data_IF_354967348343
#
_entry.id   IF_354967348343
#
_cell.length_a   1.000
_cell.length_b   1.000
_cell.length_c   1.000
_cell.angle_alpha   90.00
_cell.angle_beta   90.00
_cell.angle_gamma   90.00
#
_symmetry.space_group_name_H-M   'P 1'
#
loop_
_entity.id
_entity.type
_entity.pdbx_description
1 polymer ?
#
# COMPACT_ATOMS: atom_id res chain seq x y z
N UNK A 1 -0.07 9.46 5.22
CA UNK A 1 1.27 9.34 5.70
C UNK A 1 1.23 8.12 5.66
N UNK A 2 2.56 8.45 5.05
CA UNK A 2 3.17 6.82 4.76
C UNK A 2 4.23 6.79 6.23
N UNK A 3 3.42 5.23 6.54
CA UNK A 3 4.32 4.49 7.57
C UNK A 3 5.91 3.77 6.98
N UNK A 4 6.81 4.42 7.71
CA UNK A 4 8.39 3.84 7.23
C UNK A 4 8.60 2.83 7.90
N UNK A 5 8.27 1.95 7.69
CA UNK A 5 8.91 0.51 7.35
C UNK A 5 10.55 -0.03 7.27
N UNK A 6 10.96 -0.92 6.88
CA UNK A 6 12.22 -1.52 6.51
C UNK A 6 12.08 -1.67 4.98
N UNK A 7 11.18 -1.72 4.63
CA UNK A 7 10.88 -1.74 3.23
C UNK A 7 10.80 -0.95 2.38
N UNK A 8 10.18 0.19 3.19
CA UNK A 8 10.38 2.06 3.07
C UNK A 8 11.48 2.48 2.94
N UNK A 9 12.60 2.28 3.65
CA UNK A 9 13.67 2.36 3.55
C UNK A 9 14.72 1.74 2.65
N UNK A 10 14.53 0.49 2.15
CA UNK A 10 14.96 0.03 1.11
C UNK A 10 14.57 0.79 -0.11
N UNK A 11 13.16 0.94 -0.62
CA UNK A 11 12.78 1.46 -1.28
C UNK A 11 13.53 3.03 -1.56
N UNK A 12 13.77 3.78 -0.95
CA UNK A 12 14.11 5.05 -0.71
C UNK A 12 15.73 4.74 -1.58
N UNK A 13 16.34 3.79 -0.75
CA UNK A 13 17.64 3.26 -1.16
C UNK A 13 17.56 2.89 -2.80
N UNK A 14 16.97 2.09 -3.00
CA UNK A 14 16.67 1.87 -4.60
C UNK A 14 16.16 2.90 -5.66
N UNK A 15 15.86 3.61 -4.74
CA UNK A 15 15.19 5.12 -5.79
C UNK A 15 16.33 5.88 -6.12
N UNK A 16 17.23 6.08 -5.29
CA UNK A 16 18.55 6.52 -5.18
C UNK A 16 19.12 5.87 -5.92
N UNK A 17 19.78 4.60 -6.05
CA UNK A 17 20.20 3.79 -7.29
C UNK A 17 19.86 3.70 -8.37
N UNK A 18 18.65 3.55 -8.63
CA UNK A 18 18.08 3.42 -10.25
C UNK A 18 17.92 5.24 -10.62
N UNK A 19 18.01 6.20 -9.84
CA UNK A 19 18.35 7.59 -10.16
C UNK A 19 19.70 7.87 -10.51
N UNK A 20 20.84 7.37 -9.52
CA UNK A 20 22.58 7.66 -10.02
C UNK A 20 22.69 7.16 -11.24
N UNK A 21 22.09 5.63 -11.29
CA UNK A 21 22.28 4.99 -12.59
C UNK A 21 21.90 5.35 -13.77
N UNK A 22 21.34 6.22 -13.66
CA UNK A 22 20.29 6.83 -15.04
C UNK A 22 19.33 5.42 -15.52
N UNK A 23 18.82 4.77 -14.71
CA UNK A 23 18.14 3.48 -15.01
C UNK A 23 16.65 3.94 -14.33
N UNK A 24 15.81 3.29 -14.96
CA UNK A 24 14.53 2.93 -14.53
C UNK A 24 13.77 2.84 -13.34
N UNK A 25 13.08 2.83 -12.15
CA UNK A 25 12.77 2.34 -11.07
C UNK A 25 11.97 1.22 -11.04
N UNK A 26 11.93 0.40 -11.12
CA UNK A 26 10.98 -0.73 -11.30
C UNK A 26 9.75 -1.15 -9.52
N UNK A 27 9.18 -0.92 -9.30
CA UNK A 27 8.52 -1.78 -8.17
C UNK A 27 7.33 -2.87 -8.75
N UNK A 28 7.81 -4.07 -7.99
CA UNK A 28 7.28 -4.99 -8.54
C UNK A 28 6.70 -5.68 -7.00
N UNK A 29 5.33 -6.27 -6.97
CA UNK A 29 4.53 -6.86 -5.76
C UNK A 29 3.08 -6.91 -5.74
N UNK A 30 2.15 -7.45 -4.90
CA UNK A 30 1.02 -7.43 -4.91
C UNK A 30 0.51 -5.98 -4.77
N UNK A 31 -0.65 -5.50 -5.22
CA UNK A 31 -1.53 -4.46 -4.99
C UNK A 31 -1.69 -4.08 -3.19
N UNK A 32 -1.44 -3.00 -2.95
CA UNK A 32 -1.96 -2.61 -1.79
C UNK A 32 -0.15 -2.72 -0.81
N UNK A 33 0.27 -3.07 -1.20
CA UNK A 33 1.71 -3.37 -0.57
C UNK A 33 2.53 -1.66 -0.61
N UNK A 34 1.97 -0.71 -1.36
CA UNK A 34 2.51 0.65 -1.09
C UNK A 34 3.79 1.11 -1.88
N UNK A 35 3.69 0.51 -3.06
CA UNK A 35 4.20 0.81 -4.30
C UNK A 35 4.54 2.31 -4.40
N UNK A 36 3.19 2.71 -4.82
CA UNK A 36 2.69 4.02 -5.44
C UNK A 36 3.28 5.24 -4.96
N UNK A 37 2.41 4.58 -3.49
CA UNK A 37 2.64 5.78 -2.17
C UNK A 37 4.08 5.93 -1.67
N UNK A 38 4.97 5.18 -1.34
CA UNK A 38 6.58 5.08 -1.53
C UNK A 38 7.08 5.71 -2.43
N UNK A 39 6.56 5.79 -3.45
CA UNK A 39 7.46 6.18 -4.93
C UNK A 39 7.04 7.77 -4.67
N UNK A 40 5.99 8.26 -4.28
CA UNK A 40 5.19 9.58 -4.34
C UNK A 40 5.58 10.39 -2.83
N UNK A 41 5.84 9.68 -1.52
CA UNK A 41 6.32 10.02 -0.30
C UNK A 41 7.66 10.76 -0.72
N UNK A 42 8.40 9.57 -1.12
CA UNK A 42 10.02 9.70 -1.12
C UNK A 42 9.97 11.31 -2.58
N UNK A 43 9.19 11.45 -3.49
CA UNK A 43 9.58 12.76 -4.01
C UNK A 43 9.11 13.62 -2.71
N UNK A 44 8.30 13.79 -2.56
CA UNK A 44 7.47 14.52 -1.63
C UNK A 44 8.54 14.75 -0.55
N UNK A 45 9.71 13.56 -0.33
CA UNK A 45 10.78 14.44 0.85
C UNK A 45 11.70 15.15 0.02
N UNK A 46 12.06 14.62 -1.00
CA UNK A 46 12.40 15.30 -2.06
C UNK A 46 12.52 16.97 -2.06
N UNK A 47 10.97 17.15 -2.07
CA UNK A 47 10.50 18.66 -2.49
C UNK A 47 10.34 18.82 -4.00
N UNK A 48 9.83 17.70 -4.63
CA UNK A 48 9.75 17.47 -5.76
C UNK A 48 7.95 17.12 -6.14
N UNK A 49 7.21 16.98 -6.70
CA UNK A 49 6.30 16.83 -6.81
C UNK A 49 5.97 15.32 -8.19
N UNK A 50 5.47 13.86 -7.17
CA UNK A 50 5.05 12.95 -8.72
C UNK A 50 4.07 13.23 -9.55
N UNK A 51 3.99 12.72 -10.38
CA UNK A 51 2.58 13.12 -11.60
C UNK A 51 3.06 11.14 -12.05
N UNK A 52 1.75 11.11 -11.61
CA UNK A 52 1.09 9.32 -11.31
C UNK A 52 0.00 9.42 -12.29
N UNK A 53 0.08 8.19 -13.27
CA UNK A 53 -0.62 7.76 -13.57
C UNK A 53 -1.14 6.26 -13.77
N UNK A 54 -2.22 5.64 -13.51
CA UNK A 54 -2.70 4.19 -13.63
C UNK A 54 -3.23 3.18 -15.13
N UNK A 55 -3.17 4.08 -15.78
CA UNK A 55 -3.43 3.98 -17.16
C UNK A 55 -4.31 2.92 -17.54
N UNK A 56 -5.34 2.79 -16.52
CA UNK A 56 -6.01 1.86 -16.14
C UNK A 56 -7.19 1.19 -17.31
N UNK A 57 -7.28 2.48 -18.16
CA UNK A 57 -8.24 2.74 -19.46
C UNK A 57 -7.10 2.29 -21.05
N UNK A 58 -6.14 1.77 -20.62
CA UNK A 58 -4.73 1.55 -21.28
C UNK A 58 -3.68 3.10 -21.64
N UNK A 59 -3.06 3.45 -21.96
CA UNK A 59 -1.93 3.94 -22.74
C UNK A 59 -2.38 2.92 -24.09
N UNK A 60 -3.00 4.04 -25.28
CA UNK A 60 -3.25 2.61 -25.92
C UNK A 60 -2.09 3.23 -27.39
N UNK A 61 -1.08 3.96 -27.05
CA UNK A 61 -0.11 4.23 -27.87
C UNK A 61 1.35 4.97 -27.08
N UNK A 62 2.06 4.78 -27.57
CA UNK A 62 3.53 5.10 -26.86
C UNK A 62 3.30 6.65 -27.04
N UNK A 63 3.04 7.35 -28.02
CA UNK A 63 2.78 8.57 -28.08
C UNK A 63 1.79 9.62 -26.50
N UNK A 64 0.88 8.46 -25.95
CA UNK A 64 0.45 8.98 -24.79
C UNK A 64 1.15 8.81 -23.31
N UNK A 65 1.39 7.66 -23.68
CA UNK A 65 3.16 7.72 -23.07
C UNK A 65 4.24 8.83 -22.82
N UNK A 66 4.68 8.87 -24.10
CA UNK A 66 5.68 10.65 -24.12
C UNK A 66 4.83 11.52 -23.82
N UNK A 67 3.74 11.96 -23.80
CA UNK A 67 3.05 12.87 -23.39
C UNK A 67 3.01 13.15 -21.82
N UNK A 68 2.49 12.06 -21.24
CA UNK A 68 2.70 12.11 -19.71
C UNK A 68 3.90 12.01 -18.90
N UNK A 69 4.70 11.47 -19.51
CA UNK A 69 6.86 11.54 -19.34
C UNK A 69 6.89 13.35 -19.53
N UNK A 70 6.65 13.72 -20.40
CA UNK A 70 6.44 15.23 -20.35
C UNK A 70 5.99 16.04 -19.32
N UNK A 71 5.15 15.40 -18.69
CA UNK A 71 4.28 16.30 -17.49
C UNK A 71 4.99 16.57 -16.29
N UNK A 72 6.05 15.89 -16.29
CA UNK A 72 7.21 16.27 -14.92
C UNK A 72 8.51 15.32 -15.09
N UNK A 73 9.34 16.00 -13.95
CA UNK A 73 10.90 15.51 -13.86
C UNK A 73 10.83 13.66 -13.31
N UNK A 74 9.49 13.66 -12.44
CA UNK A 74 9.37 12.78 -11.63
C UNK A 74 8.27 12.07 -12.33
N UNK A 75 8.11 10.72 -12.70
CA UNK A 75 6.89 10.03 -12.80
C UNK A 75 6.72 8.44 -12.45
N UNK A 76 5.39 8.34 -12.53
CA UNK A 76 5.29 7.04 -11.75
C UNK A 76 4.52 6.75 -12.75
N UNK A 77 4.40 5.33 -13.45
CA UNK A 77 3.62 4.77 -14.25
C UNK A 77 3.10 3.41 -13.24
N UNK A 78 2.10 3.40 -12.71
CA UNK A 78 0.97 2.85 -11.69
C UNK A 78 0.42 1.60 -12.78
N UNK A 79 0.57 0.53 -12.11
CA UNK A 79 0.05 -0.94 -12.54
C UNK A 79 0.40 -1.11 -14.55
N UNK A 80 1.70 -1.10 -14.87
CA UNK A 80 2.15 -1.17 -16.22
C UNK A 80 2.04 -2.40 -16.80
N UNK A 81 1.17 -3.39 -16.19
CA UNK A 81 0.99 -4.97 -16.45
C UNK A 81 -0.30 -4.48 -17.48
N UNK A 82 -1.00 -3.52 -17.22
CA UNK A 82 -2.03 -3.19 -17.81
C UNK A 82 -1.99 -2.03 -19.27
N UNK A 83 -0.90 -1.96 -19.77
CA UNK A 83 -0.51 -1.58 -20.88
C UNK A 83 -0.58 -2.70 -22.23
N UNK A 84 -0.07 -2.18 -23.41
CA UNK A 84 -0.74 -3.04 -24.21
C UNK A 84 1.08 -3.35 -24.40
N UNK A 85 1.54 -4.59 -24.61
CA UNK A 85 2.41 -5.07 -24.52
C UNK A 85 4.32 -4.59 -25.51
N UNK A 86 3.52 -3.94 -26.61
CA UNK A 86 4.30 -3.15 -27.87
C UNK A 86 4.74 -1.60 -26.99
N UNK A 87 3.89 -1.42 -26.30
CA UNK A 87 3.93 0.08 -25.56
C UNK A 87 5.08 -0.61 -24.55
N UNK A 88 5.32 -1.27 -23.57
CA UNK A 88 6.05 -1.49 -22.16
C UNK A 88 7.00 -2.27 -23.22
N UNK A 89 7.12 -3.20 -24.13
CA UNK A 89 8.96 -3.16 -24.90
C UNK A 89 9.36 -1.72 -25.43
N UNK A 90 8.31 -0.83 -26.13
CA UNK A 90 9.02 0.51 -26.26
C UNK A 90 9.87 1.22 -24.97
N UNK A 91 8.97 1.07 -23.70
CA UNK A 91 9.16 2.23 -22.69
C UNK A 91 10.59 2.47 -22.46
N UNK A 92 12.02 1.97 -22.06
CA UNK A 92 12.92 2.12 -21.31
C UNK A 92 13.55 3.24 -22.80
N UNK A 93 13.23 3.09 -24.16
CA UNK A 93 13.67 4.46 -25.37
C UNK A 93 12.80 5.65 -24.91
N UNK A 94 11.33 5.35 -24.39
CA UNK A 94 10.59 6.60 -24.39
C UNK A 94 11.04 7.39 -23.13
N UNK A 95 11.30 6.48 -22.04
CA UNK A 95 11.52 7.42 -21.08
C UNK A 95 13.30 7.84 -20.65
N UNK A 96 14.06 7.15 -21.93
CA UNK A 96 15.66 7.96 -22.06
C UNK A 96 15.39 8.83 -22.78
N UNK A 97 14.41 9.06 -23.85
CA UNK A 97 14.34 10.25 -24.69
C UNK A 97 13.55 11.57 -23.88
N UNK A 98 12.65 11.14 -22.58
CA UNK A 98 12.15 12.01 -22.15
C UNK A 98 13.11 12.64 -20.88
N UNK A 99 13.91 12.08 -20.81
CA UNK A 99 14.83 13.29 -19.56
C UNK A 99 14.32 12.84 -18.08
N UNK A 100 13.14 12.43 -18.24
CA UNK A 100 12.45 12.25 -16.62
C UNK A 100 12.98 10.63 -16.13
N UNK A 101 12.44 10.87 -14.59
CA UNK A 101 13.11 9.73 -13.40
C UNK A 101 12.13 8.88 -13.94
N UNK A 102 11.45 8.04 -14.21
CA UNK A 102 10.26 7.20 -14.43
C UNK A 102 10.68 5.79 -13.12
N UNK A 103 9.76 5.91 -12.15
CA UNK A 103 8.96 4.73 -11.99
C UNK A 103 8.35 3.48 -12.36
N UNK A 104 8.03 2.31 -12.65
CA UNK A 104 6.56 1.72 -13.02
C UNK A 104 6.51 1.01 -11.54
N UNK A 105 5.33 0.95 -11.45
CA UNK A 105 4.59 -0.23 -10.23
C UNK A 105 4.25 -1.51 -11.07
N UNK A 106 4.61 -2.57 -11.02
CA UNK A 106 4.19 -4.10 -11.48
C UNK A 106 3.34 -4.63 -10.44
N UNK A 107 2.02 -5.27 -10.39
CA UNK A 107 1.05 -6.24 -9.60
C UNK A 107 1.93 -7.92 -10.45
N UNK A 108 1.72 -7.82 -11.72
CA UNK A 108 2.01 -9.18 -11.94
C UNK A 108 3.28 -9.66 -11.29
N UNK A 109 3.50 -11.00 -11.28
CA UNK A 109 4.37 -11.77 -11.25
C UNK A 109 5.81 -11.58 -12.81
N UNK A 110 4.67 -11.85 -13.54
CA UNK A 110 5.79 -11.49 -14.52
C UNK A 110 4.71 -10.17 -16.02
N UNK A 111 5.92 -9.47 -16.20
CA UNK A 111 5.30 -8.40 -17.20
C UNK A 111 5.59 -8.43 -18.73
N UNK A 112 4.81 -9.06 -19.37
CA UNK A 112 4.69 -8.82 -20.28
C UNK A 112 5.04 -7.79 -21.77
N UNK A 113 6.05 -8.42 -22.51
CA UNK A 113 6.85 -7.04 -23.18
C UNK A 113 7.96 -6.53 -22.40
N UNK A 114 8.27 -7.45 -21.07
CA UNK A 114 9.96 -6.57 -20.30
C UNK A 114 10.91 -7.07 -20.85
N UNK A 115 11.10 -8.03 -22.23
CA UNK A 115 11.96 -8.80 -22.17
C UNK A 115 13.40 -7.71 -22.74
N UNK A 116 14.25 -7.57 -21.99
CA UNK A 116 15.28 -6.81 -22.20
C UNK A 116 15.35 -5.83 -21.28
N UNK A 117 14.83 -5.82 -20.23
CA UNK A 117 14.61 -4.34 -19.74
C UNK A 117 15.85 -4.76 -18.18
N UNK A 118 16.42 -5.81 -17.97
CA UNK A 118 17.41 -5.58 -16.87
C UNK A 118 18.42 -4.88 -17.20
N UNK A 119 18.96 -4.49 -17.96
CA UNK A 119 20.24 -3.36 -17.88
C UNK A 119 19.58 -2.11 -17.95
N UNK A 120 18.12 -1.64 -17.80
CA UNK A 120 17.00 -0.63 -18.21
C UNK A 120 16.81 0.16 -16.99
N UNK A 121 16.76 -0.80 -15.92
CA UNK A 121 16.02 -0.84 -14.66
C UNK A 121 16.59 -1.29 -13.47
N UNK A 122 16.20 -0.64 -12.61
CA UNK A 122 16.89 -1.17 -10.97
C UNK A 122 15.18 -1.67 -10.48
N UNK A 123 15.44 -2.85 -9.85
CA UNK A 123 13.93 -4.14 -9.73
C UNK A 123 14.29 -4.26 -8.39
N UNK A 124 13.08 -3.38 -7.42
CA UNK A 124 12.24 -3.92 -5.94
C UNK A 124 11.51 -4.55 -6.08
N UNK A 125 11.50 -6.10 -5.26
CA UNK A 125 10.04 -6.96 -4.86
C UNK A 125 9.32 -6.07 -3.96
N UNK A 126 8.76 -5.74 -3.69
CA UNK A 126 7.39 -4.95 -2.83
C UNK A 126 7.11 -6.40 -1.79
N UNK A 127 7.00 -6.95 -0.98
CA UNK A 127 6.03 -7.67 0.29
C UNK A 127 5.20 -6.63 0.99
N UNK A 128 3.63 -7.55 1.52
CA UNK A 128 2.92 -6.93 2.36
C UNK A 128 4.02 -6.95 3.37
N UNK A 129 4.11 -5.45 3.79
CA UNK A 129 5.15 -5.51 5.55
C UNK A 129 3.93 -6.01 7.08
N UNK A 130 4.65 -7.06 7.70
CA UNK A 130 4.35 -7.01 9.30
C UNK A 130 3.03 -5.77 9.35
N UNK A 131 2.00 -6.21 9.78
CA UNK A 131 0.58 -5.39 10.27
C UNK A 131 0.99 -4.65 11.31
N UNK A 132 1.42 -5.67 12.48
CA UNK A 132 1.60 -4.90 13.98
C UNK A 132 2.48 -4.05 13.80
N UNK A 133 3.78 -3.42 13.12
CA UNK A 133 4.43 -2.15 13.59
C UNK A 133 4.15 -0.91 12.83
N UNK A 134 3.22 -1.13 11.93
CA UNK A 134 2.15 -0.49 10.84
C UNK A 134 0.89 0.38 11.98
N UNK A 135 0.24 -0.81 12.44
CA UNK A 135 -0.46 -0.62 13.26
C UNK A 135 -0.50 0.17 14.61
N UNK A 136 1.04 -0.24 15.02
CA UNK A 136 1.45 0.80 16.63
C UNK A 136 1.82 2.06 15.97
N UNK A 137 2.43 2.19 14.83
CA UNK A 137 2.46 3.90 14.37
C UNK A 137 1.77 4.62 14.07
N UNK A 138 0.02 3.83 13.52
CA UNK A 138 -0.40 4.80 13.30
C UNK A 138 -1.40 5.33 14.50
N UNK A 139 -1.58 3.94 15.62
CA UNK A 139 -2.39 4.51 17.20
C UNK A 139 -1.37 5.37 17.73
N UNK A 140 -0.01 5.08 17.53
CA UNK A 140 0.61 5.95 18.06
C UNK A 140 0.40 7.71 17.84
N UNK A 141 0.21 7.66 16.30
CA UNK A 141 -0.09 9.32 15.82
C UNK A 141 -1.77 9.19 15.89
N UNK A 142 -2.04 8.52 15.76
CA UNK A 142 -3.65 8.90 16.70
C UNK A 142 -3.99 9.39 18.23
N UNK A 143 -2.65 9.04 19.28
CA UNK A 143 -2.88 9.23 20.57
C UNK A 143 -2.70 8.25 21.37
N UNK A 144 -2.86 7.07 20.74
CA UNK A 144 -3.08 6.16 22.04
C UNK A 144 -1.72 5.40 22.78
N UNK A 145 -1.98 5.66 24.10
CA UNK A 145 -0.29 5.12 24.79
C UNK A 145 0.11 3.51 24.68
N UNK A 146 -1.12 2.68 24.54
CA UNK A 146 -0.85 1.46 24.84
C UNK A 146 -0.79 1.08 23.18
N UNK A 147 0.03 2.13 22.23
CA UNK A 147 0.08 1.19 21.25
C UNK A 147 0.72 0.33 20.51
N UNK A 148 1.80 -0.17 20.91
CA UNK A 148 2.40 -0.94 20.70
C UNK A 148 1.43 -2.22 21.27
N UNK A 149 0.94 -2.73 22.52
CA UNK A 149 0.53 -3.66 22.82
C UNK A 149 -1.03 -4.17 21.53
N UNK A 150 -1.69 -2.57 21.58
CA UNK A 150 -2.94 -2.72 20.08
C UNK A 150 -2.83 -3.11 19.22
N UNK A 151 -1.55 -2.81 18.72
CA UNK A 151 -1.07 -2.98 17.48
C UNK A 151 -1.10 -4.42 16.82
N UNK A 152 -0.46 -5.15 18.42
CA UNK A 152 -0.05 -6.61 18.06
C UNK A 152 -1.26 -7.54 18.53
N UNK A 153 -2.32 -6.97 19.08
CA UNK A 153 -3.67 -7.37 19.00
C UNK A 153 -4.06 -7.79 17.85
N UNK A 154 -4.51 -6.10 17.21
CA UNK A 154 -4.85 -5.87 16.13
C UNK A 154 -4.85 -6.75 14.72
N UNK A 155 -3.53 -6.74 14.85
CA UNK A 155 -3.11 -7.87 13.50
C UNK A 155 -3.32 -9.38 14.10
N UNK A 156 -2.96 -9.86 15.54
CA UNK A 156 -3.63 -11.51 15.58
C UNK A 156 -4.95 -11.54 15.33
N UNK A 157 -6.03 -10.16 15.32
CA UNK A 157 -7.28 -10.36 15.02
C UNK A 157 -7.84 -10.51 13.63
N UNK A 158 -7.00 -9.09 13.12
CA UNK A 158 -7.21 -9.40 11.50
C UNK A 158 -6.29 -11.09 10.85
N UNK A 159 -5.16 -11.30 11.11
CA UNK A 159 -5.03 -12.56 11.13
C UNK A 159 -6.23 -13.70 11.32
N UNK A 160 -6.54 -13.91 12.36
CA UNK A 160 -7.57 -14.89 12.25
C UNK A 160 -8.77 -14.99 11.90
N UNK A 161 -9.39 -13.45 11.53
CA UNK A 161 -10.38 -13.15 10.32
C UNK A 161 -10.07 -13.56 9.19
N UNK A 162 -9.16 -13.38 8.64
CA UNK A 162 -8.39 -13.88 7.39
C UNK A 162 -8.63 -15.67 7.15
N UNK A 163 -7.87 -16.12 8.32
CA UNK A 163 -8.42 -17.72 8.57
C UNK A 163 -9.76 -18.15 8.72
N UNK A 164 -10.62 -17.58 8.76
CA UNK A 164 -12.10 -17.87 8.89
C UNK A 164 -12.50 -18.21 7.32
N UNK A 165 -13.45 -18.96 7.59
CA UNK A 165 -14.20 -19.30 6.56
C UNK A 165 -15.28 -18.38 5.63
N UNK A 166 -15.54 -17.12 6.86
CA UNK A 166 -16.43 -15.87 6.20
C UNK A 166 -15.79 -14.76 5.59
N UNK A 167 -14.25 -15.32 5.68
CA UNK A 167 -13.75 -13.77 4.94
C UNK A 167 -13.75 -13.91 3.46
N UNK A 168 -14.29 -12.49 3.14
CA UNK A 168 -14.62 -11.89 1.82
C UNK A 168 -13.13 -11.81 1.57
N UNK A 169 -12.25 -12.96 0.65
CA UNK A 169 -11.04 -13.15 -0.08
C UNK A 169 -10.96 -12.27 -1.24
N UNK A 170 -11.89 -11.09 -1.13
CA UNK A 170 -11.95 -10.28 -2.78
C UNK A 170 -11.39 -8.71 -2.63
N UNK A 171 -11.01 -8.27 -3.12
CA UNK A 171 -10.19 -6.95 -3.54
C UNK A 171 -9.58 -5.86 -2.28
N UNK A 172 -10.11 -6.23 -0.88
CA UNK A 172 -9.81 -5.61 0.40
C UNK A 172 -8.43 -6.16 0.47
N UNK A 173 -8.15 -7.85 -0.01
CA UNK A 173 -6.95 -8.07 0.51
C UNK A 173 -5.69 -7.45 0.30
N UNK A 174 -5.97 -7.04 -1.04
CA UNK A 174 -5.35 -6.32 -2.01
C UNK A 174 -5.15 -4.51 -1.41
N UNK A 175 -5.32 -4.33 -0.58
CA UNK A 175 -5.70 -2.82 0.16
C UNK A 175 -5.58 -3.13 1.65
N UNK A 176 -4.98 -4.17 2.34
CA UNK A 176 -4.81 -4.18 3.99
C UNK A 176 -4.38 -2.89 4.68
N UNK A 177 -3.43 -2.11 3.95
CA UNK A 177 -2.77 -0.92 4.58
C UNK A 177 -3.74 0.33 4.93
N UNK A 178 -4.06 0.49 3.83
CA UNK A 178 -4.97 1.40 3.65
C UNK A 178 -6.60 0.85 4.62
N UNK A 179 -6.39 0.12 4.65
CA UNK A 179 -8.12 -0.86 5.02
C UNK A 179 -7.22 0.03 6.91
N UNK A 180 -6.46 -0.76 7.19
CA UNK A 180 -5.70 -0.43 8.70
C UNK A 180 -5.72 0.83 8.64
N UNK A 181 -5.59 1.79 7.98
CA UNK A 181 -5.00 3.46 8.32
C UNK A 181 -6.71 3.81 8.28
N UNK A 182 -7.97 3.72 7.61
CA UNK A 182 -9.24 3.74 7.50
C UNK A 182 -9.69 3.76 8.94
N UNK A 183 -9.21 2.37 9.68
CA UNK A 183 -9.61 1.95 10.85
C UNK A 183 -9.15 2.42 12.05
N UNK A 184 -8.08 2.93 11.95
CA UNK A 184 -7.33 3.86 13.00
C UNK A 184 -7.50 4.93 13.12
N UNK A 185 -8.32 5.70 11.73
CA UNK A 185 -8.69 6.98 11.96
C UNK A 185 -9.82 6.86 12.85
N UNK A 186 -10.56 5.78 12.44
CA UNK A 186 -12.17 5.53 13.10
C UNK A 186 -11.94 5.55 14.34
N UNK A 187 -11.02 4.69 15.15
CA UNK A 187 -10.89 4.41 16.51
C UNK A 187 -10.09 6.08 17.51
N UNK A 188 -9.01 6.58 16.49
CA UNK A 188 -9.33 7.90 17.12
C UNK A 188 -9.82 9.14 17.10
N UNK A 189 -10.90 8.92 16.25
CA UNK A 189 -12.00 9.92 16.37
C UNK A 189 -13.04 9.40 17.49
N UNK A 190 -13.20 8.15 17.34
CA UNK A 190 -14.08 7.92 18.72
C UNK A 190 -13.19 8.10 20.57
N UNK A 191 -11.68 7.77 20.29
CA UNK A 191 -10.90 8.32 21.73
C UNK A 191 -10.96 9.40 21.87
N UNK A 192 -11.01 10.49 21.26
CA UNK A 192 -10.89 12.02 20.77
C UNK A 192 -12.45 12.22 21.71
N UNK A 193 -13.48 11.57 21.19
CA UNK A 193 -14.86 11.42 22.00
C UNK A 193 -14.99 11.22 23.71
N UNK A 194 -14.40 10.23 23.83
CA UNK A 194 -14.30 9.43 25.12
C UNK A 194 -13.37 9.73 25.77
N UNK A 195 -12.70 10.69 25.15
CA UNK A 195 -10.98 11.08 26.23
C UNK A 195 -10.06 10.06 26.03
N UNK A 196 -10.30 8.94 25.75
CA UNK A 196 -9.13 7.78 25.77
C UNK A 196 -9.28 7.04 27.30
N UNK A 197 -10.75 6.91 27.77
CA UNK A 197 -11.04 6.40 29.55
C UNK A 197 -10.67 4.89 28.83
N UNK A 198 -10.82 4.45 27.76
CA UNK A 198 -10.59 2.81 27.69
C UNK A 198 -9.91 2.21 26.33
N UNK A 199 -8.93 2.31 26.37
CA UNK A 199 -8.12 2.72 25.18
C UNK A 199 -8.87 1.03 24.08
N UNK A 200 -8.46 -0.03 25.55
CA UNK A 200 -8.84 -1.64 24.23
C UNK A 200 -10.13 -1.43 23.66
N UNK A 201 -11.38 -0.88 24.96
CA UNK A 201 -12.87 -1.24 24.17
C UNK A 201 -13.08 -0.49 23.40
N UNK A 202 -12.12 1.34 23.54
CA UNK A 202 -12.61 1.97 22.03
C UNK A 202 -12.13 1.11 20.72
N UNK A 203 -10.61 0.03 20.66
CA UNK A 203 -10.17 -0.22 19.34
C UNK A 203 -10.75 -1.78 19.54
N UNK A 204 -11.36 -2.33 20.35
CA UNK A 204 -12.40 -3.34 19.85
C UNK A 204 -13.70 -3.22 19.69
N UNK A 205 -14.49 -2.17 19.71
CA UNK A 205 -15.40 -1.94 19.23
C UNK A 205 -15.66 -1.37 17.80
N UNK A 206 -14.21 -0.14 17.43
CA UNK A 206 -13.66 0.14 16.33
C UNK A 206 -13.20 -1.03 15.12
N UNK A 207 -12.85 -1.86 15.75
CA UNK A 207 -12.12 -2.70 15.10
C UNK A 207 -13.56 -3.78 14.37
N UNK A 208 -14.33 -3.98 15.64
CA UNK A 208 -15.19 -4.98 15.41
C UNK A 208 -15.66 -4.46 13.51
N UNK A 209 -16.30 -2.96 14.27
CA UNK A 209 -17.72 -2.00 13.08
C UNK A 209 -16.52 -2.58 12.26
N UNK A 210 -15.33 -2.16 11.66
CA UNK A 210 -14.60 -2.01 10.52
C UNK A 210 -14.39 -2.98 9.93
N UNK A 211 -14.06 -4.71 10.76
CA UNK A 211 -14.20 -5.82 10.17
C UNK A 211 -15.01 -6.80 9.60
N UNK A 212 -16.33 -6.14 10.04
CA UNK A 212 -17.96 -6.33 9.28
C UNK A 212 -17.66 -6.10 7.56
N UNK A 213 -17.44 -5.07 7.18
CA UNK A 213 -16.84 -4.59 6.08
C UNK A 213 -15.74 -5.75 5.12
N UNK A 214 -15.19 -6.69 5.62
CA UNK A 214 -14.63 -7.26 5.13
C UNK A 214 -15.02 -8.94 5.41
N UNK A 215 -16.04 -9.27 6.61
CA UNK A 215 -16.47 -10.45 6.56
C UNK A 215 -18.28 -10.72 5.80
N UNK A 216 -18.38 -12.22 5.64
CA UNK A 216 -19.82 -12.47 5.25
C UNK A 216 -20.87 -11.87 6.17
N UNK A 217 -22.04 -12.06 6.03
CA UNK A 217 -23.15 -11.02 7.14
C UNK A 217 -22.99 -12.52 7.76
N UNK A 218 -23.57 -13.75 7.50
CA UNK A 218 -23.32 -14.93 7.98
C UNK A 218 -22.05 -15.10 9.63
N UNK A 219 -20.87 -14.77 9.03
CA UNK A 219 -19.92 -14.26 10.27
C UNK A 219 -19.43 -13.69 11.52
N UNK A 220 -20.66 -12.68 11.15
CA UNK A 220 -20.92 -11.73 12.56
C UNK A 220 -20.68 -12.60 13.85
N UNK A 221 -21.38 -13.31 14.02
CA UNK A 221 -20.81 -13.78 15.32
C UNK A 221 -19.65 -13.92 15.70
N UNK A 222 -18.86 -14.98 14.66
CA UNK A 222 -17.89 -15.43 14.89
C UNK A 222 -16.77 -14.26 14.62
N UNK A 223 -16.87 -13.11 14.06
CA UNK A 223 -16.12 -11.91 14.30
C UNK A 223 -16.34 -12.00 16.00
N UNK A 224 -17.37 -11.26 16.50
CA UNK A 224 -17.52 -11.25 17.73
C UNK A 224 -16.44 -11.64 18.83
N UNK A 225 -16.39 -13.20 18.32
CA UNK A 225 -15.49 -14.31 18.65
C UNK A 225 -13.95 -13.56 18.73
N UNK A 226 -14.25 -13.72 18.15
CA UNK A 226 -12.52 -13.05 17.21
C UNK A 226 -11.90 -11.63 18.33
N UNK A 227 -13.12 -10.99 18.00
CA UNK A 227 -12.79 -9.88 19.09
C UNK A 227 -12.77 -9.45 20.47
N UNK A 228 -13.81 -10.76 21.16
CA UNK A 228 -13.46 -11.10 22.09
C UNK A 228 -12.05 -11.72 22.28
N UNK A 229 -11.64 -12.77 21.71
CA UNK A 229 -10.43 -13.32 22.17
C UNK A 229 -8.76 -12.71 21.88
N UNK A 230 -8.78 -11.88 20.42
CA UNK A 230 -7.70 -11.12 20.17
C UNK A 230 -7.73 -9.75 21.48
N UNK A 231 -9.16 -9.05 21.12
CA UNK A 231 -9.00 -7.82 22.09
C UNK A 231 -9.43 -7.71 22.86
N UNK A 232 -9.87 -8.86 23.55
CA UNK A 232 -10.52 -8.51 25.37
C UNK A 232 -11.52 -7.89 25.27
N UNK A 233 -12.54 -7.58 24.37
CA UNK A 233 -13.69 -6.44 24.17
C UNK A 233 -14.53 -7.33 24.25
N UNK A 234 -15.89 -7.25 24.53
CA UNK A 234 -17.14 -7.63 24.05
C UNK A 234 -17.92 -6.97 23.25
N UNK A 235 -17.75 -7.11 21.75
CA UNK A 235 -18.81 -6.34 20.96
C UNK A 235 -19.75 -6.42 20.98
N UNK A 236 -20.81 -4.94 21.03
CA UNK A 236 -21.78 -4.93 21.13
C UNK A 236 -22.46 -5.34 19.54
#
# INVERSE_FOLDING_TARGET
MLVVTPLARTARKTFFEAKTSGKMLMFKGPAGTGKTETFNDTCRELGVKACISSFSEGATSAEDVKKFLASGKYVCIDSVESMAPDVVSALPGLVKESGSFVCVSCNAETLKGSEGWADACVVLDFTLPPLAPIWDALLSCEGFVGSGKLGDKLAACLEAVKASEFFKKDEKDKNLVRFANSMVQAMGQAARVTGYDDEDKIVGQQAFKSMLSIMEEAGKDSLKGLVKEHLGVEAA
#
